data_IF_769324464147
#
_entry.id   IF_769324464147
#
_cell.length_a   1.000
_cell.length_b   1.000
_cell.length_c   1.000
_cell.angle_alpha   90.00
_cell.angle_beta   90.00
_cell.angle_gamma   90.00
#
_symmetry.space_group_name_H-M   'P 1'
#
loop_
_entity.id
_entity.type
_entity.pdbx_description
1 polymer ?
#
# COMPACT_ATOMS: atom_id res chain seq x y z
N UNK A 1 -4.49 -7.00 -49.33
CA UNK A 1 -4.77 -5.54 -48.29
C UNK A 1 -4.02 -4.51 -49.10
N UNK A 2 -5.18 -3.76 -49.51
CA UNK A 2 -4.67 -2.61 -50.64
C UNK A 2 -4.03 -1.59 -49.34
N UNK A 3 -2.79 -0.94 -49.43
CA UNK A 3 -2.13 0.45 -48.67
C UNK A 3 -2.53 1.45 -49.34
N UNK A 4 -4.00 2.35 -48.98
CA UNK A 4 -4.26 3.70 -49.47
C UNK A 4 -3.47 4.63 -49.16
N UNK A 5 -2.88 5.37 -50.56
CA UNK A 5 -2.12 5.98 -50.40
C UNK A 5 -2.11 7.04 -48.89
N UNK A 6 -1.12 8.04 -48.37
CA UNK A 6 -1.99 8.87 -47.20
C UNK A 6 -1.84 10.30 -47.94
N UNK A 7 -2.85 10.61 -48.74
CA UNK A 7 -3.02 11.78 -49.13
C UNK A 7 -2.61 13.07 -47.94
N UNK A 8 -1.59 14.27 -47.84
CA UNK A 8 -1.40 15.06 -46.80
C UNK A 8 -3.04 15.44 -46.61
N UNK A 9 -3.58 15.84 -45.25
CA UNK A 9 -4.53 16.04 -44.77
C UNK A 9 -4.82 17.52 -45.30
N UNK A 10 -5.85 18.37 -45.69
CA UNK A 10 -6.16 19.33 -46.33
C UNK A 10 -5.55 20.55 -45.41
N UNK A 11 -4.53 21.39 -45.44
CA UNK A 11 -4.91 22.40 -44.67
C UNK A 11 -5.83 23.59 -44.03
N UNK A 12 -6.67 22.92 -43.65
CA UNK A 12 -7.65 23.54 -43.23
C UNK A 12 -7.45 25.23 -42.68
N UNK A 13 -7.96 25.89 -43.08
CA UNK A 13 -7.88 27.76 -42.63
C UNK A 13 -9.05 27.88 -41.06
N UNK A 14 -8.73 28.57 -39.95
CA UNK A 14 -9.48 28.97 -39.29
C UNK A 14 -11.16 29.31 -39.34
N UNK A 15 -11.37 29.12 -40.47
CA UNK A 15 -12.45 29.70 -41.17
C UNK A 15 -13.33 27.65 -41.39
N UNK A 16 -12.41 26.66 -41.36
CA UNK A 16 -12.95 25.73 -42.09
C UNK A 16 -12.49 24.44 -40.52
N UNK A 17 -12.82 25.04 -40.03
CA UNK A 17 -12.25 24.04 -38.81
C UNK A 17 -13.51 23.73 -38.21
N UNK A 18 -13.89 22.31 -38.39
CA UNK A 18 -14.81 21.27 -37.68
C UNK A 18 -15.45 22.55 -36.17
N UNK A 19 -16.45 22.67 -35.87
CA UNK A 19 -17.11 23.26 -34.89
C UNK A 19 -16.60 23.17 -33.39
N UNK A 20 -16.24 21.81 -32.97
CA UNK A 20 -15.42 21.51 -32.05
C UNK A 20 -13.96 21.97 -31.82
N UNK A 21 -13.54 22.12 -32.90
CA UNK A 21 -12.06 22.63 -33.08
C UNK A 21 -12.32 24.59 -32.99
N UNK A 22 -11.62 25.13 -32.11
CA UNK A 22 -10.76 26.77 -32.64
C UNK A 22 -9.65 26.99 -32.74
N UNK A 23 -9.53 28.31 -32.24
CA UNK A 23 -7.93 28.71 -32.62
C UNK A 23 -7.42 28.52 -30.72
N UNK A 24 -6.16 27.88 -30.66
CA UNK A 24 -5.60 27.99 -29.65
C UNK A 24 -5.46 29.26 -28.51
N UNK A 25 -5.89 29.40 -27.51
CA UNK A 25 -5.70 31.27 -26.39
C UNK A 25 -4.58 31.38 -26.53
N UNK A 26 -3.44 30.75 -26.44
CA UNK A 26 -2.25 30.78 -26.18
C UNK A 26 -1.46 31.02 -27.28
N UNK A 27 -1.04 29.92 -28.01
CA UNK A 27 -0.21 30.25 -29.44
C UNK A 27 -0.87 30.87 -30.48
N UNK A 28 -2.19 30.87 -31.09
CA UNK A 28 -2.92 31.57 -31.57
C UNK A 28 -3.09 30.52 -33.06
N UNK A 29 -2.07 29.58 -33.52
CA UNK A 29 -1.65 29.49 -34.48
C UNK A 29 -1.70 28.08 -34.60
N UNK A 30 -2.56 27.21 -33.15
CA UNK A 30 -2.53 25.91 -33.38
C UNK A 30 -4.07 25.50 -33.24
N UNK A 31 -5.18 24.86 -34.30
CA UNK A 31 -5.98 24.33 -34.08
C UNK A 31 -6.40 23.33 -32.37
N UNK A 32 -7.03 23.96 -32.09
CA UNK A 32 -7.44 23.40 -30.64
C UNK A 32 -8.54 22.79 -30.10
N UNK A 33 -8.75 22.13 -29.34
CA UNK A 33 -9.85 21.68 -28.56
C UNK A 33 -10.38 22.29 -27.58
N UNK A 34 -12.20 22.56 -27.54
CA UNK A 34 -12.19 23.09 -26.18
C UNK A 34 -12.11 22.74 -24.76
N UNK A 35 -11.24 22.93 -23.85
CA UNK A 35 -11.73 22.67 -22.50
C UNK A 35 -11.95 22.95 -21.57
N UNK A 36 -13.10 22.15 -21.11
CA UNK A 36 -13.90 22.72 -20.21
C UNK A 36 -13.48 23.17 -18.10
N UNK A 37 -12.23 22.76 -18.56
CA UNK A 37 -11.34 23.29 -17.19
C UNK A 37 -11.08 24.80 -16.80
N UNK A 38 -10.98 25.18 -18.67
CA UNK A 38 -10.41 26.49 -18.55
C UNK A 38 -11.36 27.27 -19.59
N UNK A 39 -12.66 27.07 -19.40
CA UNK A 39 -13.33 27.38 -20.67
C UNK A 39 -13.07 28.24 -22.04
N UNK A 40 -12.25 27.34 -22.75
CA UNK A 40 -11.35 27.96 -23.78
C UNK A 40 -10.96 26.94 -24.17
N UNK A 41 -10.70 27.12 -25.59
CA UNK A 41 -9.52 26.22 -26.78
C UNK A 41 -8.26 26.42 -26.28
N UNK A 42 -7.72 24.98 -26.27
CA UNK A 42 -6.22 25.05 -26.39
C UNK A 42 -5.48 23.81 -27.01
N UNK A 43 -4.06 23.68 -27.70
CA UNK A 43 -3.81 22.74 -28.53
C UNK A 43 -2.65 22.16 -27.50
N UNK A 44 -2.60 20.80 -28.10
CA UNK A 44 -1.91 19.72 -26.94
C UNK A 44 -0.56 19.92 -26.84
N UNK A 45 0.38 20.88 -26.86
CA UNK A 45 1.48 21.45 -26.22
C UNK A 45 1.32 22.15 -25.59
N UNK A 46 -0.27 23.28 -25.62
CA UNK A 46 -0.31 24.43 -24.65
C UNK A 46 -0.76 24.16 -23.47
N UNK A 47 -1.91 22.67 -23.69
CA UNK A 47 -2.57 22.20 -22.87
C UNK A 47 -1.53 21.10 -21.97
N UNK A 48 -0.48 20.72 -22.38
CA UNK A 48 0.36 20.15 -21.63
C UNK A 48 1.77 21.02 -20.69
N UNK A 49 2.19 21.77 -20.98
CA UNK A 49 2.77 22.83 -20.44
C UNK A 49 1.88 23.71 -19.16
N UNK A 50 0.78 24.05 -19.46
CA UNK A 50 -0.38 23.95 -18.31
C UNK A 50 -0.80 22.78 -17.57
N UNK A 51 -1.05 21.83 -17.57
CA UNK A 51 -0.81 20.65 -16.48
C UNK A 51 0.61 20.53 -16.23
N UNK A 52 1.36 20.48 -16.77
CA UNK A 52 2.60 20.75 -15.95
C UNK A 52 3.39 21.42 -14.60
N UNK A 53 2.85 22.64 -15.40
CA UNK A 53 2.36 23.74 -14.07
C UNK A 53 1.82 23.84 -13.25
N UNK A 54 0.46 23.67 -13.58
CA UNK A 54 -0.23 23.01 -12.43
C UNK A 54 -0.03 21.88 -11.79
N UNK A 55 0.76 21.15 -12.14
CA UNK A 55 1.30 19.73 -11.16
C UNK A 55 2.65 20.67 -10.38
N UNK A 56 3.48 21.58 -11.23
CA UNK A 56 4.17 21.84 -10.28
C UNK A 56 3.86 22.63 -8.98
N UNK A 57 3.12 23.45 -9.90
CA UNK A 57 2.83 24.37 -8.72
C UNK A 57 1.88 23.74 -7.24
N UNK A 58 1.00 22.71 -7.16
CA UNK A 58 0.58 21.57 -6.73
C UNK A 58 1.53 21.30 -5.70
N UNK A 59 3.16 20.11 -6.12
CA UNK A 59 4.15 19.73 -6.23
C UNK A 59 4.73 20.88 -4.39
N UNK A 60 5.01 22.18 -5.22
CA UNK A 60 5.71 22.63 -4.45
C UNK A 60 4.74 23.25 -3.32
N UNK A 61 3.08 23.61 -3.41
CA UNK A 61 2.57 23.54 -2.19
C UNK A 61 2.51 22.24 -1.50
N UNK A 62 2.67 20.83 -1.54
CA UNK A 62 3.37 19.80 -0.76
C UNK A 62 4.56 19.37 -0.12
N UNK A 63 5.42 20.74 -0.88
CA UNK A 63 6.92 20.51 -0.83
C UNK A 63 6.91 20.85 0.78
N UNK A 64 6.61 21.87 1.12
CA UNK A 64 7.28 22.39 2.41
C UNK A 64 6.69 21.96 3.61
N UNK A 65 5.55 21.33 3.68
CA UNK A 65 4.62 20.16 4.92
C UNK A 65 5.46 19.33 4.68
N UNK A 66 6.01 18.45 3.42
CA UNK A 66 6.67 17.11 3.47
C UNK A 66 8.20 17.27 4.46
N UNK A 67 8.80 18.55 3.93
CA UNK A 67 9.46 19.00 4.56
C UNK A 67 9.96 19.59 5.91
N UNK A 68 8.85 20.27 6.29
CA UNK A 68 8.71 20.22 7.57
C UNK A 68 8.21 19.15 8.33
N UNK A 69 7.61 18.09 7.90
CA UNK A 69 7.44 16.58 8.40
C UNK A 69 8.23 15.87 8.38
N UNK A 70 9.41 15.70 7.69
CA UNK A 70 11.06 15.20 7.62
C UNK A 70 11.71 15.56 9.24
N UNK A 71 11.47 17.05 8.71
CA UNK A 71 12.50 17.39 9.56
C UNK A 71 12.01 17.54 10.70
N UNK A 72 11.14 17.20 11.55
CA UNK A 72 10.29 17.02 13.10
C UNK A 72 10.32 15.84 12.96
N UNK A 73 10.44 14.75 12.14
CA UNK A 73 10.48 13.22 12.10
C UNK A 73 11.86 13.11 12.83
N UNK A 74 12.94 13.28 12.15
CA UNK A 74 14.53 13.38 12.33
C UNK A 74 15.13 14.20 13.65
N UNK A 75 14.43 15.20 14.03
CA UNK A 75 14.06 16.15 15.13
C UNK A 75 14.00 15.95 15.95
N UNK A 76 12.93 14.56 16.13
CA UNK A 76 12.31 14.15 17.41
C UNK A 76 13.26 12.58 17.81
N UNK A 77 14.23 12.22 16.60
CA UNK A 77 15.24 11.41 17.18
C UNK A 77 16.30 11.74 17.29
N UNK A 78 16.70 13.26 17.62
CA UNK A 78 17.72 14.06 17.54
C UNK A 78 18.77 13.93 16.85
N UNK A 79 18.71 14.25 15.77
CA UNK A 79 19.39 15.05 14.74
C UNK A 79 19.00 16.78 14.32
N UNK A 80 20.17 17.21 14.23
CA UNK A 80 20.21 18.50 14.77
C UNK A 80 20.08 19.36 13.25
N UNK A 81 18.98 21.12 13.31
CA UNK A 81 19.09 21.20 12.33
C UNK A 81 20.49 21.68 10.98
N UNK A 82 20.97 21.71 10.92
CA UNK A 82 22.07 22.00 10.48
C UNK A 82 22.81 20.61 9.59
N UNK A 83 22.61 19.71 10.64
CA UNK A 83 22.64 18.13 9.59
C UNK A 83 21.71 18.01 9.00
N UNK A 84 20.39 18.38 9.24
CA UNK A 84 19.50 18.38 8.36
C UNK A 84 19.55 19.07 6.91
N UNK A 85 19.89 20.47 6.92
CA UNK A 85 19.88 21.28 5.93
C UNK A 85 21.19 20.89 4.93
N UNK A 86 22.44 20.37 5.78
CA UNK A 86 23.34 19.51 4.66
C UNK A 86 23.04 18.31 4.17
N UNK A 87 22.21 17.35 4.68
CA UNK A 87 21.24 16.49 3.97
C UNK A 87 20.67 17.01 2.73
N UNK A 88 20.08 17.51 3.12
CA UNK A 88 18.97 18.69 2.41
C UNK A 88 20.08 19.38 0.93
N UNK A 89 20.85 20.01 1.21
CA UNK A 89 21.52 20.11 0.04
C UNK A 89 22.46 20.07 -0.79
N UNK A 90 22.49 18.55 0.07
CA UNK A 90 23.24 17.34 -0.96
C UNK A 90 22.49 16.80 -2.13
N UNK A 91 21.09 16.74 -1.39
CA UNK A 91 19.84 16.50 -2.34
C UNK A 91 19.82 17.35 -4.18
N UNK A 92 20.53 18.58 -3.71
CA UNK A 92 19.51 19.99 -5.00
C UNK A 92 21.23 19.93 -5.73
N UNK A 93 22.25 19.20 -5.65
CA UNK A 93 22.86 19.45 -6.59
C UNK A 93 24.04 20.56 -6.72
N UNK A 94 23.70 21.58 -5.85
CA UNK A 94 24.59 22.69 -6.07
C UNK A 94 24.74 23.47 -4.53
N UNK A 95 25.86 23.96 -4.60
CA UNK A 95 26.23 24.82 -3.47
C UNK A 95 25.28 25.97 -2.42
N UNK A 96 24.19 25.25 -3.09
CA UNK A 96 23.00 26.04 -2.10
C UNK A 96 22.56 25.60 -0.56
N UNK A 97 23.54 24.88 0.04
CA UNK A 97 23.51 24.33 1.30
C UNK A 97 23.15 25.96 2.00
N UNK A 98 22.80 26.72 2.00
CA UNK A 98 22.47 28.22 2.64
C UNK A 98 21.05 28.19 2.56
N UNK A 99 20.46 27.89 1.07
CA UNK A 99 18.99 27.89 0.37
C UNK A 99 17.92 26.52 1.02
N UNK A 100 18.97 25.17 1.16
CA UNK A 100 18.36 24.19 1.96
C UNK A 100 18.47 24.68 3.47
N UNK A 101 18.87 25.87 4.81
CA UNK A 101 19.08 26.06 5.55
C UNK A 101 17.55 26.70 5.73
N UNK A 102 17.63 27.55 4.48
CA UNK A 102 16.60 29.10 4.83
C UNK A 102 15.00 28.00 4.39
N UNK A 103 15.00 27.45 3.47
CA UNK A 103 13.93 26.47 3.18
C UNK A 103 13.52 25.62 4.33
N UNK A 104 14.32 25.31 4.91
CA UNK A 104 14.29 24.25 6.08
C UNK A 104 13.33 25.00 7.47
N UNK A 105 13.91 25.96 7.37
CA UNK A 105 13.92 27.15 8.31
C UNK A 105 12.04 27.49 8.23
N UNK A 106 12.25 27.88 6.92
CA UNK A 106 10.65 28.54 6.68
C UNK A 106 9.68 27.41 6.73
N UNK A 107 9.57 26.01 6.51
CA UNK A 107 8.84 25.21 6.21
C UNK A 107 8.84 24.47 7.90
N UNK A 108 9.71 24.48 8.91
CA UNK A 108 9.67 24.03 9.97
C UNK A 108 8.48 25.85 10.66
N UNK A 109 8.72 26.61 10.50
CA UNK A 109 8.32 28.01 11.01
C UNK A 109 6.62 28.00 11.13
N UNK A 110 6.56 27.46 9.15
CA UNK A 110 4.88 27.23 8.98
C UNK A 110 4.30 26.43 9.47
N UNK A 111 4.51 24.93 9.59
CA UNK A 111 4.43 23.81 9.98
C UNK A 111 4.85 23.21 10.79
N UNK A 112 4.17 23.35 12.15
CA UNK A 112 3.99 22.40 13.29
C UNK A 112 3.69 21.12 13.32
N UNK A 113 4.70 20.21 14.56
CA UNK A 113 3.92 18.73 14.79
C UNK A 113 2.66 18.71 14.82
N UNK A 114 2.02 17.93 14.52
CA UNK A 114 0.11 17.84 15.21
C UNK A 114 0.36 17.33 16.67
N UNK A 115 -0.15 17.62 17.43
CA UNK A 115 -0.21 17.06 18.92
C UNK A 115 -2.22 15.76 18.39
N UNK A 116 -0.89 14.50 18.60
CA UNK A 116 -1.56 13.69 18.28
C UNK A 116 -1.80 12.66 20.07
N UNK A 117 -2.91 12.29 20.51
CA UNK A 117 -3.12 10.96 21.28
C UNK A 117 -2.85 9.55 20.44
N UNK A 118 -2.14 9.16 21.27
CA UNK A 118 -2.12 7.46 20.65
C UNK A 118 -3.49 6.96 20.89
N UNK A 119 -4.12 6.12 19.66
CA UNK A 119 -5.08 5.48 20.02
C UNK A 119 -5.20 4.31 20.40
N UNK A 120 -5.65 3.82 21.80
CA UNK A 120 -5.67 2.69 22.73
C UNK A 120 -5.54 1.49 21.91
N UNK A 121 -5.06 0.00 22.06
CA UNK A 121 -5.16 -0.72 21.30
C UNK A 121 -6.81 -1.34 20.64
N UNK A 122 -6.79 -1.35 19.46
CA UNK A 122 -8.37 -2.25 18.84
C UNK A 122 -8.71 -3.38 20.04
N UNK A 123 -9.81 -3.25 20.48
CA UNK A 123 -10.33 -3.98 21.46
C UNK A 123 -11.51 -4.92 20.07
N UNK A 124 -10.90 -6.58 20.20
CA UNK A 124 -11.63 -7.53 19.15
C UNK A 124 -11.99 -8.68 20.49
N UNK A 125 -13.57 -8.29 19.80
CA UNK A 125 -14.62 -8.95 21.03
C UNK A 125 -14.45 -10.19 19.95
N UNK A 126 -14.20 -11.36 20.22
CA UNK A 126 -14.11 -12.61 19.64
C UNK A 126 -15.29 -13.82 19.89
N UNK A 127 -16.53 -14.10 19.10
CA UNK A 127 -17.18 -15.00 19.78
C UNK A 127 -16.94 -16.05 19.22
N UNK A 128 -16.20 -17.04 20.26
CA UNK A 128 -15.56 -18.42 19.79
C UNK A 128 -16.63 -19.33 19.37
N UNK A 129 -17.39 -19.40 19.79
CA UNK A 129 -18.63 -20.67 19.13
C UNK A 129 -18.89 -19.67 17.94
N UNK A 130 -18.68 -18.93 17.29
CA UNK A 130 -19.27 -18.59 15.98
C UNK A 130 -17.84 -18.16 15.19
N UNK A 131 -16.98 -18.82 15.74
CA UNK A 131 -15.75 -18.43 14.69
C UNK A 131 -15.61 -19.97 13.79
N UNK A 132 -15.19 -19.99 12.33
CA UNK A 132 -15.11 -21.14 11.35
C UNK A 132 -14.03 -22.13 12.56
N UNK A 133 -14.03 -23.57 12.65
CA UNK A 133 -13.28 -24.39 13.29
C UNK A 133 -12.28 -25.41 12.40
N UNK A 134 -11.07 -25.38 12.35
CA UNK A 134 -10.37 -26.28 11.85
C UNK A 134 -10.37 -27.30 12.75
N UNK A 135 -10.81 -28.00 11.58
CA UNK A 135 -11.00 -30.07 11.76
C UNK A 135 -10.14 -30.67 10.86
N UNK A 136 -9.42 -30.05 10.12
CA UNK A 136 -8.54 -31.54 9.05
C UNK A 136 -7.48 -30.85 8.90
N UNK A 137 -6.60 -31.33 8.21
CA UNK A 137 -5.23 -31.40 7.97
C UNK A 137 -4.93 -32.02 7.02
N UNK A 138 -4.32 -31.79 5.65
CA UNK A 138 -3.91 -32.30 4.69
C UNK A 138 -2.03 -31.85 4.60
N UNK A 139 -1.35 -32.93 4.08
CA UNK A 139 0.10 -32.76 4.10
C UNK A 139 -0.26 -32.71 2.57
N UNK A 140 0.77 -31.76 1.80
CA UNK A 140 0.71 -31.38 0.33
C UNK A 140 2.57 -31.07 0.10
N UNK A 141 2.53 -32.63 -0.71
CA UNK A 141 4.21 -32.50 -0.98
C UNK A 141 3.53 -32.16 -2.56
N UNK A 142 5.17 -31.32 -3.07
CA UNK A 142 5.56 -31.28 -4.59
C UNK A 142 6.79 -30.82 -4.67
N UNK A 143 7.44 -30.51 -5.94
CA UNK A 143 8.26 -29.70 -6.07
C UNK A 143 7.83 -28.29 -6.76
N UNK A 144 8.97 -27.12 -6.34
CA UNK A 144 9.07 -25.77 -6.86
C UNK A 144 9.68 -26.38 -8.41
N UNK A 145 9.16 -25.53 -9.42
CA UNK A 145 10.02 -24.93 -10.96
C UNK A 145 11.66 -25.21 -10.57
N UNK A 146 12.06 -24.85 -9.83
CA UNK A 146 13.32 -24.73 -9.76
C UNK A 146 13.77 -26.52 -8.91
N UNK A 147 13.22 -27.18 -8.70
CA UNK A 147 13.19 -28.94 -8.63
C UNK A 147 13.27 -29.04 -7.37
N UNK A 148 13.54 -27.41 -6.14
CA UNK A 148 13.57 -28.40 -4.92
C UNK A 148 12.07 -28.66 -4.28
N UNK A 149 12.09 -30.01 -3.65
CA UNK A 149 10.84 -30.65 -2.67
C UNK A 149 10.25 -29.47 -2.21
N UNK A 150 8.77 -29.73 -1.67
CA UNK A 150 8.33 -29.15 -0.77
C UNK A 150 7.47 -30.01 -0.13
N UNK A 151 6.89 -29.28 1.22
CA UNK A 151 5.90 -29.83 1.74
C UNK A 151 5.35 -28.65 2.86
N UNK A 152 4.02 -28.77 2.42
CA UNK A 152 3.13 -27.25 3.06
C UNK A 152 1.99 -28.27 3.38
N UNK A 153 1.85 -27.83 4.59
CA UNK A 153 0.34 -28.52 5.96
C UNK A 153 -1.07 -27.62 5.11
N UNK A 154 -1.89 -27.90 4.60
CA UNK A 154 -3.03 -27.51 4.03
C UNK A 154 -4.30 -28.06 5.29
N UNK A 155 -4.96 -26.82 5.78
CA UNK A 155 -5.87 -27.14 6.72
C UNK A 155 -7.17 -27.18 6.37
N UNK A 156 -8.36 -27.32 6.30
CA UNK A 156 -9.71 -27.39 6.34
C UNK A 156 -10.26 -26.75 7.47
N UNK A 157 -10.98 -25.95 7.69
CA UNK A 157 -11.87 -25.11 8.68
C UNK A 157 -13.20 -25.55 7.95
N UNK A 158 -14.81 -25.45 9.09
CA UNK A 158 -16.00 -25.41 8.80
C UNK A 158 -16.47 -23.85 9.29
N UNK A 159 -17.24 -23.24 8.97
CA UNK A 159 -17.93 -22.18 9.81
C UNK A 159 -19.26 -22.66 10.12
N UNK A 160 -19.33 -22.23 11.33
CA UNK A 160 -20.94 -22.81 12.06
C UNK A 160 -22.21 -22.57 11.03
N UNK A 161 -21.93 -21.90 9.76
CA UNK A 161 -23.39 -22.22 8.63
C UNK A 161 -23.02 -23.71 7.70
N UNK A 162 -22.24 -24.07 8.43
CA UNK A 162 -21.66 -25.32 7.27
C UNK A 162 -21.09 -25.19 6.21
N UNK A 163 -20.37 -23.92 6.11
CA UNK A 163 -19.74 -24.02 4.94
C UNK A 163 -18.23 -24.34 5.28
N UNK A 164 -17.46 -24.83 4.08
CA UNK A 164 -16.29 -25.28 4.28
C UNK A 164 -15.09 -24.56 3.32
N UNK A 165 -14.19 -24.10 4.12
CA UNK A 165 -13.39 -22.97 4.08
C UNK A 165 -11.61 -24.78 3.07
N UNK A 166 -11.84 -24.49 2.37
CA UNK A 166 -10.67 -26.16 1.63
C UNK A 166 -9.93 -25.65 0.36
N UNK A 167 -8.62 -25.50 0.42
CA UNK A 167 -7.84 -24.79 1.82
C UNK A 167 -8.16 -24.01 2.15
N UNK A 168 -7.88 -23.45 3.63
CA UNK A 168 -8.63 -22.09 4.29
C UNK A 168 -7.63 -21.34 4.02
N UNK A 169 -8.64 -20.27 2.80
CA UNK A 169 -7.64 -19.32 2.52
C UNK A 169 -7.23 -18.57 3.39
N UNK A 170 -5.54 -18.44 3.53
CA UNK A 170 -4.78 -17.11 4.19
C UNK A 170 -4.58 -18.30 5.83
N UNK A 171 -5.09 -19.54 5.84
CA UNK A 171 -4.45 -20.29 7.02
C UNK A 171 -3.31 -20.70 7.19
N UNK A 172 -2.78 -19.90 8.08
CA UNK A 172 -1.00 -20.30 8.01
C UNK A 172 0.09 -19.60 7.29
N UNK A 173 -0.48 -18.83 6.09
CA UNK A 173 0.71 -18.64 5.08
C UNK A 173 1.98 -18.38 5.67
N UNK A 174 2.84 -18.63 5.18
CA UNK A 174 4.32 -17.58 5.39
C UNK A 174 4.11 -16.17 5.68
N UNK A 175 4.70 -15.32 6.73
CA UNK A 175 4.74 -13.88 6.72
C UNK A 175 3.65 -13.18 7.45
N UNK A 176 2.43 -13.99 8.16
CA UNK A 176 1.64 -13.34 8.46
C UNK A 176 2.01 -13.48 9.85
N UNK A 177 1.28 -12.17 10.93
CA UNK A 177 1.76 -12.05 12.29
C UNK A 177 0.20 -13.14 12.90
N UNK A 178 0.49 -14.10 13.93
CA UNK A 178 -1.08 -14.49 14.39
C UNK A 178 -0.18 -14.92 15.69
N UNK A 179 -1.72 -14.82 16.67
CA UNK A 179 -1.38 -15.05 17.85
C UNK A 179 -2.08 -16.37 18.61
N UNK A 180 -2.06 -17.41 19.19
CA UNK A 180 -2.47 -18.46 19.43
C UNK A 180 -2.80 -18.36 21.01
N UNK A 181 -4.21 -18.33 21.21
CA UNK A 181 -5.02 -18.47 22.29
C UNK A 181 -5.23 -19.57 23.05
N UNK A 182 -4.50 -20.11 24.05
CA UNK A 182 -4.48 -21.59 24.40
C UNK A 182 -6.11 -21.93 25.06
N UNK A 183 -6.85 -22.59 25.17
CA UNK A 183 -7.87 -23.15 26.28
C UNK A 183 -9.13 -21.90 26.78
N UNK A 184 -9.68 -21.81 25.25
CA UNK A 184 -10.21 -20.98 24.73
C UNK A 184 -11.86 -21.33 25.34
N UNK A 185 -11.96 -22.51 24.75
CA UNK A 185 -13.00 -23.36 25.54
C UNK A 185 -12.76 -24.81 25.42
N UNK A 186 -12.89 -25.42 26.72
CA UNK A 186 -12.78 -27.18 26.60
C UNK A 186 -11.40 -27.73 25.65
N UNK A 187 -10.40 -26.87 25.92
CA UNK A 187 -9.24 -27.89 25.47
C UNK A 187 -9.05 -27.15 23.95
N UNK A 188 -9.85 -26.58 22.99
CA UNK A 188 -9.57 -25.73 21.88
C UNK A 188 -9.22 -24.35 22.16
N UNK A 189 -8.09 -24.23 21.13
CA UNK A 189 -7.43 -22.65 21.21
C UNK A 189 -8.28 -22.08 19.93
N UNK A 190 -7.94 -20.47 20.25
CA UNK A 190 -8.05 -19.89 18.75
C UNK A 190 -7.49 -19.14 18.50
N UNK A 191 -6.96 -19.07 17.18
CA UNK A 191 -5.84 -18.52 16.45
C UNK A 191 -6.46 -17.14 15.74
N UNK A 192 -5.81 -16.46 16.14
CA UNK A 192 -6.36 -14.77 15.15
C UNK A 192 -5.02 -14.37 14.68
N UNK A 193 -5.45 -13.54 13.46
CA UNK A 193 -4.64 -13.06 12.36
C UNK A 193 -4.43 -11.46 12.89
N UNK A 194 -3.11 -11.13 13.20
CA UNK A 194 -2.86 -10.05 13.61
C UNK A 194 -2.48 -9.05 12.31
N UNK A 195 -2.14 -9.53 11.09
CA UNK A 195 -1.73 -8.97 9.70
C UNK A 195 -0.45 -9.56 9.15
N UNK A 196 -0.01 -8.58 8.45
CA UNK A 196 1.47 -8.40 8.41
C UNK A 196 2.11 -7.49 8.42
N UNK A 197 2.81 -8.07 9.63
CA UNK A 197 3.92 -6.21 10.27
C UNK A 197 3.21 -6.00 11.71
N UNK A 198 1.88 -6.67 12.19
CA UNK A 198 0.50 -6.26 13.22
C UNK A 198 -0.35 -5.21 12.43
N UNK A 199 -0.17 -4.72 10.61
CA UNK A 199 -0.61 -4.31 10.12
C UNK A 199 -2.15 -5.10 9.79
N UNK A 200 -3.42 -5.28 10.15
CA UNK A 200 -4.18 -5.21 9.71
C UNK A 200 -4.71 -4.89 8.26
N UNK A 201 -4.19 -5.09 7.34
CA UNK A 201 -4.65 -4.96 5.53
C UNK A 201 -6.22 -4.79 5.39
N UNK A 202 -6.28 -3.92 5.00
CA UNK A 202 -8.14 -4.27 4.35
C UNK A 202 -8.25 -5.09 4.57
N UNK A 203 -9.32 -5.82 5.54
CA UNK A 203 -10.52 -7.21 5.68
C UNK A 203 -10.62 -7.84 4.29
N UNK A 204 -10.04 -8.43 3.81
CA UNK A 204 -10.60 -9.51 2.77
C UNK A 204 -11.92 -9.71 3.43
N UNK A 205 -12.98 -9.41 2.75
CA UNK A 205 -14.17 -10.16 3.75
C UNK A 205 -14.72 -11.35 3.87
N UNK A 206 -14.07 -12.05 2.85
CA UNK A 206 -14.05 -13.48 2.74
C UNK A 206 -12.83 -14.24 3.73
N UNK A 207 -11.97 -13.53 4.07
CA UNK A 207 -10.64 -14.54 4.86
C UNK A 207 -11.14 -14.09 6.43
N UNK A 208 -11.81 -15.16 7.43
CA UNK A 208 -11.95 -15.08 8.39
C UNK A 208 -10.60 -14.85 9.20
N UNK A 209 -10.56 -13.77 10.30
CA UNK A 209 -9.47 -13.04 10.56
C UNK A 209 -9.49 -14.30 12.01
N UNK A 210 -10.01 -14.84 12.46
CA UNK A 210 -10.11 -15.89 13.77
C UNK A 210 -10.19 -17.46 13.20
N UNK A 211 -9.73 -18.01 13.81
CA UNK A 211 -9.99 -19.49 13.96
C UNK A 211 -10.36 -20.26 15.03
N UNK A 212 -11.40 -21.30 15.72
CA UNK A 212 -11.16 -22.00 16.54
C UNK A 212 -10.32 -23.32 16.28
N UNK A 213 -9.33 -23.51 16.69
CA UNK A 213 -8.09 -24.74 16.63
C UNK A 213 -8.68 -25.94 17.73
N UNK A 214 -9.46 -27.34 16.74
CA UNK A 214 -9.76 -28.38 18.27
C UNK A 214 -8.00 -28.69 18.07
N UNK A 215 -8.38 -29.55 19.57
CA UNK A 215 -7.14 -30.17 20.36
C UNK A 215 -6.66 -30.74 19.62
N UNK A 216 -6.96 -31.94 18.47
CA UNK A 216 -6.56 -32.89 17.79
C UNK A 216 -5.51 -32.07 16.76
N UNK A 217 -5.81 -30.77 16.37
CA UNK A 217 -4.57 -30.19 15.39
C UNK A 217 -3.64 -29.30 15.66
N UNK A 218 -3.29 -29.23 17.14
CA UNK A 218 -3.35 -27.97 17.82
C UNK A 218 -1.17 -27.73 17.34
N UNK A 219 -0.75 -28.96 17.20
CA UNK A 219 0.53 -29.66 17.12
C UNK A 219 0.78 -28.51 15.51
N UNK A 220 -0.37 -29.52 14.62
CA UNK A 220 0.23 -29.09 13.38
C UNK A 220 0.42 -27.09 13.18
N UNK A 221 -0.82 -26.81 13.86
CA UNK A 221 -1.07 -25.30 13.87
C UNK A 221 0.24 -24.44 14.18
N UNK A 222 0.74 -25.34 15.50
CA UNK A 222 1.73 -25.08 16.40
C UNK A 222 3.28 -25.00 15.22
N UNK A 223 3.25 -26.28 14.33
CA UNK A 223 4.09 -26.25 13.84
C UNK A 223 4.38 -25.47 12.38
N UNK A 224 3.19 -25.08 11.95
CA UNK A 224 2.77 -23.99 10.50
C UNK A 224 3.24 -22.67 11.01
N UNK A 225 2.88 -22.33 12.07
CA UNK A 225 3.27 -20.86 12.75
C UNK A 225 4.93 -20.64 13.19
N UNK A 226 5.58 -21.43 12.68
CA UNK A 226 7.34 -21.14 12.51
C UNK A 226 7.94 -21.87 13.81
N UNK A 227 7.87 -22.71 14.59
CA UNK A 227 8.39 -23.33 15.89
C UNK A 227 8.03 -22.34 16.85
N UNK A 228 7.35 -22.77 17.43
CA UNK A 228 7.27 -22.45 19.34
C UNK A 228 8.47 -23.00 20.09
N UNK A 229 9.49 -22.46 20.38
CA UNK A 229 10.50 -22.76 21.59
C UNK A 229 9.67 -23.48 22.73
N UNK A 230 9.89 -24.49 22.48
CA UNK A 230 9.34 -25.75 23.97
C UNK A 230 8.64 -26.66 23.55
N UNK A 231 9.25 -27.83 23.09
CA UNK A 231 8.64 -28.83 23.32
C UNK A 231 10.30 -29.83 23.24
N UNK A 232 10.74 -29.90 24.08
CA UNK A 232 11.91 -30.41 24.01
C UNK A 232 13.04 -31.55 23.68
N UNK A 233 14.31 -31.54 23.54
CA UNK A 233 15.09 -32.23 22.62
C UNK A 233 15.32 -33.39 21.95
N UNK A 234 15.78 -33.87 20.76
CA UNK A 234 15.50 -35.38 20.32
C UNK A 234 16.32 -35.62 18.99
N UNK A 235 17.21 -35.15 18.55
CA UNK A 235 18.25 -36.53 17.40
C UNK A 235 17.83 -35.66 16.28
N UNK A 236 19.21 -35.81 15.75
CA UNK A 236 20.02 -35.08 14.02
C UNK A 236 19.43 -36.04 12.96
#
# INVERSE_FOLDING_TARGET
MTNLPHLPAPTLTDRELPAQYGVCRDCGATPALFDPSRDDYFCSPCTQIHTLSAAAAHLEALALPVLASWAHHWGAVGLPQDHLAALLGGFTQEDQTDGAAQLLSEALAAHDVPSYSPAGPDRVLLDVENLPTVDGVTVHTGTYPRGRPYQHLHFTAHHPDGTTLSPAPGLLSRGRDAALFLNASAGDAVLFYLGIDGQTGPSDPFTPRAFRVRAPFLDQVREALGNWPDATPGVY
#
